data_IF_290568238846
#
_entry.id   IF_290568238846
#
_cell.length_a   1.000
_cell.length_b   1.000
_cell.length_c   1.000
_cell.angle_alpha   90.00
_cell.angle_beta   90.00
_cell.angle_gamma   90.00
#
_symmetry.space_group_name_H-M   'P 1'
#
loop_
_entity.id
_entity.type
_entity.pdbx_description
1 polymer ?
#
# COMPACT_ATOMS: atom_id res chain seq x y z
N UNK A 1 23.95 -12.28 14.09
CA UNK A 1 23.47 -11.68 12.99
C UNK A 1 22.07 -10.85 12.96
N UNK A 2 20.67 -10.83 13.90
CA UNK A 2 20.01 -9.67 14.35
C UNK A 2 20.39 -9.07 14.67
N UNK A 3 20.84 -8.59 15.64
CA UNK A 3 22.16 -7.91 16.36
C UNK A 3 22.65 -7.14 16.14
N UNK A 4 23.45 -7.63 14.86
CA UNK A 4 24.46 -6.79 13.64
C UNK A 4 23.83 -6.70 13.10
N UNK A 5 22.76 -7.13 12.53
CA UNK A 5 21.78 -6.02 11.31
C UNK A 5 21.17 -5.19 11.83
N UNK A 6 20.50 -4.82 13.02
CA UNK A 6 21.05 -3.61 13.89
C UNK A 6 21.51 -2.66 14.13
N UNK A 7 22.68 -3.29 14.72
CA UNK A 7 23.63 -2.62 15.12
C UNK A 7 24.32 -1.59 13.70
N UNK A 8 24.50 -2.59 12.59
CA UNK A 8 24.65 -2.04 11.39
C UNK A 8 24.07 -0.73 10.99
N UNK A 9 22.52 -0.86 11.26
CA UNK A 9 21.71 0.12 10.99
C UNK A 9 21.79 1.62 11.87
N UNK A 10 21.64 1.09 12.99
CA UNK A 10 21.54 2.35 13.94
C UNK A 10 22.64 2.82 14.59
N UNK A 11 23.84 1.92 14.55
CA UNK A 11 25.50 2.06 15.25
C UNK A 11 25.37 2.17 16.40
N UNK A 12 25.95 3.23 17.12
CA UNK A 12 26.29 3.68 18.68
C UNK A 12 25.10 3.39 19.01
N UNK A 13 23.90 4.25 18.84
CA UNK A 13 22.52 4.52 19.21
C UNK A 13 21.91 3.75 20.40
N UNK A 14 22.67 2.48 20.39
CA UNK A 14 22.16 0.97 20.44
C UNK A 14 22.75 1.50 22.44
N UNK A 15 23.51 2.04 22.61
CA UNK A 15 24.51 1.56 23.53
C UNK A 15 24.17 3.20 24.58
N UNK A 16 23.80 3.77 23.97
CA UNK A 16 23.58 5.47 24.47
C UNK A 16 22.72 5.61 25.67
N UNK A 17 21.69 4.52 25.33
CA UNK A 17 19.99 4.49 26.33
C UNK A 17 20.31 4.55 27.91
N UNK A 18 21.37 3.89 28.10
CA UNK A 18 21.47 3.10 29.68
C UNK A 18 21.35 4.50 30.63
N UNK A 19 21.99 5.67 29.82
CA UNK A 19 21.82 6.96 30.71
C UNK A 19 20.62 7.65 31.01
N UNK A 20 19.51 7.32 30.29
CA UNK A 20 18.58 7.83 30.66
C UNK A 20 17.60 7.88 32.01
N UNK A 21 17.90 8.92 33.27
CA UNK A 21 17.67 8.59 34.21
C UNK A 21 16.73 9.54 34.57
N UNK A 22 15.83 10.54 33.20
CA UNK A 22 14.47 11.27 33.64
C UNK A 22 14.13 11.35 32.43
N UNK A 23 13.32 10.55 31.79
CA UNK A 23 11.99 10.08 30.81
C UNK A 23 10.80 10.36 31.27
N UNK A 24 10.40 11.42 30.35
CA UNK A 24 8.41 11.76 30.51
C UNK A 24 8.14 10.97 29.33
N UNK A 25 7.09 10.08 29.34
CA UNK A 25 6.08 9.49 28.55
C UNK A 25 5.15 10.54 28.10
N UNK A 26 5.36 10.89 27.27
CA UNK A 26 4.38 11.77 26.09
C UNK A 26 2.77 11.37 26.01
N UNK A 27 2.85 10.54 25.49
CA UNK A 27 1.09 9.84 25.47
C UNK A 27 0.95 9.04 26.36
N UNK A 28 0.76 9.62 27.53
CA UNK A 28 0.24 9.25 28.74
C UNK A 28 0.57 7.61 29.34
N UNK A 29 -0.13 6.88 29.56
CA UNK A 29 -0.19 5.78 30.53
C UNK A 29 0.28 4.36 29.20
N UNK A 30 -0.05 4.56 28.54
CA UNK A 30 -0.51 3.55 27.53
C UNK A 30 0.95 3.01 26.25
N UNK A 31 1.39 2.47 26.38
CA UNK A 31 2.38 2.66 25.65
C UNK A 31 1.59 1.48 23.88
N UNK A 32 1.50 2.46 23.09
CA UNK A 32 1.19 1.87 21.58
C UNK A 32 1.93 0.48 21.33
N UNK A 33 1.49 -0.41 21.65
CA UNK A 33 1.66 -1.82 21.33
C UNK A 33 1.04 -2.09 19.77
N UNK A 34 1.70 -1.87 19.07
CA UNK A 34 1.09 -2.58 17.60
C UNK A 34 1.10 -4.18 17.65
N UNK A 35 0.03 -4.91 17.92
CA UNK A 35 0.06 -5.93 18.58
C UNK A 35 -0.20 -6.77 16.64
N UNK A 36 1.59 -7.00 16.75
CA UNK A 36 1.68 -7.90 15.46
C UNK A 36 1.33 -8.83 16.12
N UNK A 37 0.43 -9.39 16.58
CA UNK A 37 -0.49 -10.82 16.01
C UNK A 37 -0.96 -10.78 14.53
N UNK A 38 0.68 -11.79 14.34
CA UNK A 38 0.41 -12.22 13.15
C UNK A 38 -1.15 -12.80 12.40
N UNK A 39 -2.45 -12.49 12.85
CA UNK A 39 -3.43 -13.06 12.81
C UNK A 39 -4.32 -11.93 11.48
N UNK A 40 -3.75 -10.56 11.32
CA UNK A 40 -4.76 -9.78 10.37
C UNK A 40 -3.70 -9.38 9.73
N UNK A 41 -2.82 -9.58 9.25
CA UNK A 41 -2.42 -9.71 8.17
C UNK A 41 -2.17 -11.15 7.09
N UNK A 42 -2.27 -12.34 7.75
CA UNK A 42 -2.83 -13.60 7.86
C UNK A 42 -4.08 -13.56 7.08
N UNK A 43 -5.25 -12.65 7.23
CA UNK A 43 -6.05 -13.32 6.01
C UNK A 43 -5.95 -12.46 4.40
N UNK A 44 -6.03 -13.04 3.79
CA UNK A 44 -6.05 -13.06 2.45
C UNK A 44 -6.33 -12.08 1.77
N UNK A 45 -8.10 -12.03 2.28
CA UNK A 45 -8.68 -10.59 1.66
C UNK A 45 -7.88 -9.32 2.14
N UNK A 46 -7.43 -9.32 2.96
CA UNK A 46 -7.26 -7.88 3.96
C UNK A 46 -5.64 -7.81 3.40
N UNK A 47 -4.97 -8.99 3.18
CA UNK A 47 -3.88 -8.91 2.62
C UNK A 47 -3.84 -8.48 1.22
N UNK A 48 -4.73 -8.93 0.70
CA UNK A 48 -4.96 -8.72 -1.02
C UNK A 48 -4.86 -6.82 -1.20
N UNK A 49 -5.84 -6.12 -0.35
CA UNK A 49 -5.91 -4.65 -0.04
C UNK A 49 -4.86 -4.29 -0.30
N UNK A 50 -3.76 -4.48 0.96
CA UNK A 50 -2.73 -3.79 1.25
C UNK A 50 -1.44 -3.86 0.21
N UNK A 51 -1.85 -5.41 -0.60
CA UNK A 51 -0.57 -5.78 -1.33
C UNK A 51 -1.17 -4.65 -2.60
N UNK A 52 -2.44 -5.19 -3.17
CA UNK A 52 -3.08 -3.99 -4.16
C UNK A 52 -2.11 -2.58 -3.86
N UNK A 53 -2.73 -1.79 -2.89
CA UNK A 53 -2.34 -0.08 -2.97
C UNK A 53 -0.52 -0.17 -2.95
N UNK A 54 0.06 -1.37 -2.27
CA UNK A 54 1.28 -1.17 -2.16
C UNK A 54 2.30 -1.49 -3.58
N UNK A 55 1.37 -2.02 -4.27
CA UNK A 55 1.85 -2.63 -6.02
C UNK A 55 2.12 -1.23 -6.88
N UNK A 56 0.81 -0.53 -5.96
CA UNK A 56 0.42 0.83 -7.03
C UNK A 56 1.39 1.88 -7.18
N UNK A 57 1.80 2.15 -5.60
CA UNK A 57 2.55 3.16 -5.06
C UNK A 57 3.95 2.97 -5.67
N UNK A 58 4.54 1.59 -5.17
CA UNK A 58 5.97 0.78 -5.22
C UNK A 58 6.27 1.76 -7.28
N UNK A 59 5.44 0.83 -7.76
CA UNK A 59 5.71 1.59 -9.26
C UNK A 59 6.23 2.86 -9.72
N UNK A 60 5.86 3.66 -8.71
CA UNK A 60 6.02 5.06 -8.77
C UNK A 60 7.61 5.45 -8.99
N UNK A 61 8.27 6.35 -9.10
CA UNK A 61 9.20 7.07 -8.97
C UNK A 61 9.28 8.34 -8.96
N UNK A 62 10.18 8.66 -7.27
CA UNK A 62 10.23 10.11 -6.79
C UNK A 62 11.08 10.99 -7.70
N UNK A 63 10.54 12.18 -7.91
CA UNK A 63 11.38 13.07 -8.43
C UNK A 63 12.31 13.97 -7.68
N UNK A 64 13.43 13.77 -6.99
CA UNK A 64 14.41 14.72 -6.04
C UNK A 64 15.16 15.71 -6.85
N UNK A 65 14.72 17.12 -6.25
CA UNK A 65 15.05 18.55 -6.75
C UNK A 65 16.29 18.67 -5.28
N UNK A 66 17.01 19.24 -5.98
CA UNK A 66 17.96 20.08 -4.92
C UNK A 66 18.62 20.85 -5.68
N UNK A 67 18.58 22.52 -5.41
CA UNK A 67 18.96 23.30 -5.51
C UNK A 67 20.13 23.70 -4.59
N UNK A 68 20.53 23.04 -3.97
CA UNK A 68 21.86 23.27 -2.74
C UNK A 68 22.72 22.46 -3.38
N UNK A 69 24.02 22.88 -3.60
CA UNK A 69 25.36 21.95 -3.62
C UNK A 69 25.80 21.40 -1.92
N UNK A 70 25.31 21.43 -1.33
CA UNK A 70 26.03 20.79 -0.29
C UNK A 70 25.81 19.10 -0.52
N UNK A 71 27.11 18.68 0.37
CA UNK A 71 27.75 17.44 0.27
C UNK A 71 26.78 16.69 1.31
N UNK A 72 25.66 17.30 1.97
CA UNK A 72 24.94 16.13 2.55
C UNK A 72 23.74 15.91 1.73
N UNK A 73 23.48 16.09 0.78
CA UNK A 73 22.64 15.52 -0.25
C UNK A 73 22.77 15.41 -1.66
N UNK A 74 24.37 14.57 -1.86
CA UNK A 74 25.23 14.58 -3.00
C UNK A 74 24.62 13.30 -3.40
N UNK A 75 23.82 12.04 -3.08
CA UNK A 75 23.53 10.66 -2.58
C UNK A 75 21.86 11.23 -2.55
N UNK A 76 21.07 11.79 -2.40
CA UNK A 76 19.87 12.00 -2.18
C UNK A 76 18.98 11.25 -3.32
N UNK A 77 19.48 11.85 -4.50
CA UNK A 77 18.73 11.07 -5.59
C UNK A 77 18.78 9.95 -5.95
N UNK A 78 20.40 9.34 -5.73
CA UNK A 78 20.55 7.81 -6.41
C UNK A 78 19.17 7.11 -5.36
N UNK A 79 19.66 7.68 -3.86
CA UNK A 79 19.15 6.71 -2.90
C UNK A 79 17.78 6.31 -3.26
N UNK A 80 17.18 7.46 -3.18
CA UNK A 80 15.06 7.52 -3.58
C UNK A 80 15.21 7.27 -4.68
N UNK A 81 15.70 7.50 -5.93
CA UNK A 81 15.22 6.70 -7.34
C UNK A 81 16.24 5.68 -7.67
N UNK A 82 17.04 4.77 -6.91
CA UNK A 82 17.06 3.64 -7.26
C UNK A 82 17.40 2.74 -6.07
N UNK A 83 18.32 2.88 -5.19
CA UNK A 83 18.52 1.91 -4.09
C UNK A 83 18.84 2.73 -2.59
N UNK A 84 17.54 3.46 -2.00
CA UNK A 84 17.28 3.63 -0.25
C UNK A 84 18.12 3.18 0.49
N UNK A 85 18.87 1.94 0.31
CA UNK A 85 19.37 0.98 1.42
C UNK A 85 20.55 -0.01 0.81
N UNK A 86 21.23 -0.71 1.67
CA UNK A 86 21.93 -2.05 0.90
C UNK A 86 20.59 -3.04 0.68
N UNK A 87 19.93 -2.98 1.17
CA UNK A 87 18.88 -3.95 1.45
C UNK A 87 17.66 -4.10 0.70
N UNK A 88 17.41 -3.15 -0.17
CA UNK A 88 16.52 -2.41 -0.84
C UNK A 88 16.05 -2.04 -2.11
N UNK A 89 15.53 -2.27 -2.85
CA UNK A 89 15.49 -1.36 -4.15
C UNK A 89 14.46 -0.32 -4.11
N UNK A 90 14.40 0.44 -4.47
CA UNK A 90 13.33 1.41 -4.86
C UNK A 90 12.05 1.07 -4.57
N UNK A 91 11.16 -0.13 -5.35
CA UNK A 91 9.98 -0.85 -5.32
C UNK A 91 9.74 -1.23 -4.39
N UNK A 92 10.77 -2.02 -3.73
CA UNK A 92 10.80 -2.71 -2.14
C UNK A 92 10.38 -1.91 -1.03
N UNK A 93 11.52 -0.50 -1.25
CA UNK A 93 11.37 0.10 -0.24
C UNK A 93 9.66 0.96 -0.01
N UNK A 94 9.72 1.70 -1.33
CA UNK A 94 7.73 2.00 -1.49
C UNK A 94 7.02 0.84 -1.11
N UNK A 95 6.83 -0.27 -1.80
CA UNK A 95 5.83 -1.77 -1.05
C UNK A 95 5.89 -1.40 0.20
N UNK A 96 7.13 -1.38 0.80
CA UNK A 96 7.15 -1.98 2.77
C UNK A 96 6.46 -0.40 3.31
N UNK A 97 7.28 0.57 3.06
CA UNK A 97 6.38 1.94 3.41
C UNK A 97 5.07 1.81 3.30
N UNK A 98 4.18 1.85 2.08
CA UNK A 98 2.83 1.34 2.07
C UNK A 98 2.45 0.42 2.72
N UNK A 99 3.33 -0.79 2.96
CA UNK A 99 2.35 -2.17 3.62
C UNK A 99 2.51 -1.61 5.47
N UNK A 100 3.63 -0.94 5.88
CA UNK A 100 3.81 -0.41 6.53
C UNK A 100 2.16 0.29 7.25
N UNK A 101 2.16 1.33 6.57
CA UNK A 101 1.46 2.27 6.72
C UNK A 101 -0.52 2.12 6.58
N UNK A 102 -0.44 1.12 5.71
CA UNK A 102 -2.04 0.70 5.50
C UNK A 102 -2.13 -0.50 6.46
N UNK A 103 -1.20 -1.15 7.19
CA UNK A 103 -1.17 -2.25 8.52
C UNK A 103 -1.34 -1.47 9.74
N UNK A 104 -0.65 -0.52 9.82
CA UNK A 104 -0.80 0.05 11.06
C UNK A 104 -0.72 1.32 11.24
N UNK A 105 -1.29 2.08 10.91
CA UNK A 105 -1.65 3.76 10.36
C UNK A 105 -0.77 4.16 10.18
N UNK A 106 0.42 4.18 10.52
CA UNK A 106 1.93 4.62 10.97
C UNK A 106 2.87 3.67 10.83
N UNK A 107 3.80 4.60 9.96
CA UNK A 107 5.18 4.10 8.92
C UNK A 107 5.81 5.05 9.71
N UNK A 108 7.33 4.48 10.04
CA UNK A 108 8.62 5.03 10.41
C UNK A 108 9.70 4.98 9.57
N UNK A 109 10.39 6.00 9.10
CA UNK A 109 11.50 5.52 8.08
C UNK A 109 13.02 6.52 9.07
N UNK A 110 13.65 5.86 9.29
CA UNK A 110 14.88 6.11 9.61
C UNK A 110 15.80 6.23 9.04
N UNK A 111 15.90 7.98 8.99
CA UNK A 111 17.46 8.30 7.59
C UNK A 111 18.81 8.32 8.81
N UNK A 112 19.62 8.26 7.69
CA UNK A 112 21.05 7.06 8.26
C UNK A 112 21.94 8.08 8.01
N UNK A 113 22.41 8.71 9.01
CA UNK A 113 23.21 9.98 8.16
C UNK A 113 24.77 9.78 8.62
N UNK A 114 25.79 9.73 7.97
CA UNK A 114 27.14 9.16 7.62
C UNK A 114 28.12 10.22 7.63
N UNK A 115 29.22 10.79 8.77
CA UNK A 115 29.86 11.87 8.10
C UNK A 115 29.30 12.90 7.65
N UNK A 116 28.41 13.23 8.15
CA UNK A 116 27.39 14.56 7.25
C UNK A 116 26.72 14.13 6.00
N UNK A 117 26.59 12.90 6.07
CA UNK A 117 25.86 12.68 4.56
C UNK A 117 24.83 11.41 4.56
N UNK A 118 23.61 11.77 3.85
CA UNK A 118 22.26 11.21 3.86
C UNK A 118 23.15 9.60 3.61
N UNK A 119 23.20 8.64 4.07
CA UNK A 119 23.46 6.79 3.42
C UNK A 119 22.71 6.26 3.49
N UNK A 120 21.50 6.59 3.68
CA UNK A 120 20.33 5.57 3.31
C UNK A 120 19.11 5.98 4.46
N UNK A 121 17.60 5.40 3.69
CA UNK A 121 16.77 5.23 4.51
C UNK A 121 15.68 3.64 4.68
N UNK A 122 15.52 3.76 6.16
CA UNK A 122 15.17 2.63 6.69
C UNK A 122 13.76 2.28 7.46
N UNK A 123 12.77 1.92 6.32
CA UNK A 123 11.71 1.21 6.86
C UNK A 123 11.39 0.57 8.87
N UNK A 124 11.00 1.49 9.51
CA UNK A 124 11.35 0.82 11.15
C UNK A 124 10.16 -0.57 10.97
N UNK A 125 10.44 -2.05 10.94
CA UNK A 125 9.08 -2.62 11.62
C UNK A 125 9.91 -2.91 12.82
N UNK A 126 8.20 -2.54 14.06
CA UNK A 126 8.62 -2.60 15.41
C UNK A 126 6.94 -3.37 15.47
N UNK A 127 7.49 -3.52 16.94
CA UNK A 127 6.24 -4.24 18.16
C UNK A 127 5.67 -3.68 18.43
N UNK A 128 6.59 -2.43 19.35
CA UNK A 128 6.05 -1.48 19.94
C UNK A 128 7.00 0.04 19.77
N UNK A 129 6.19 1.08 20.25
CA UNK A 129 6.82 2.14 20.01
C UNK A 129 6.03 3.58 21.20
N UNK A 130 7.04 4.10 21.42
CA UNK A 130 6.27 4.61 22.51
C UNK A 130 7.54 6.32 22.23
N UNK A 131 7.01 7.66 22.21
CA UNK A 131 7.49 8.86 22.21
C UNK A 131 7.84 9.00 23.78
N UNK A 132 9.29 9.68 23.99
CA UNK A 132 9.88 10.00 25.37
C UNK A 132 10.37 11.19 25.20
N UNK A 133 10.20 12.00 25.97
CA UNK A 133 10.88 13.80 26.26
C UNK A 133 11.96 13.25 27.03
N UNK A 134 13.42 13.84 26.16
CA UNK A 134 14.22 13.95 27.20
C UNK A 134 15.30 14.95 26.56
N UNK A 135 15.60 15.84 27.85
CA UNK A 135 16.33 17.72 27.15
C UNK A 135 16.01 18.21 26.58
N UNK A 136 14.29 18.40 26.35
CA UNK A 136 13.61 18.94 25.51
C UNK A 136 13.85 18.21 23.79
N UNK A 137 13.98 17.11 24.35
CA UNK A 137 13.98 16.54 22.85
C UNK A 137 13.13 15.80 22.86
N UNK A 138 12.64 15.14 21.62
CA UNK A 138 11.17 14.24 21.64
C UNK A 138 12.44 13.14 21.01
N UNK A 139 12.14 11.88 21.61
CA UNK A 139 12.97 10.63 21.10
C UNK A 139 11.57 9.31 20.66
N UNK A 140 12.16 8.65 19.54
CA UNK A 140 10.95 7.53 19.57
C UNK A 140 11.60 6.00 20.26
N UNK A 141 11.49 5.43 20.76
CA UNK A 141 11.57 4.06 21.69
C UNK A 141 10.61 3.18 21.20
N UNK A 142 11.78 2.70 19.80
CA UNK A 142 11.46 1.13 19.18
C UNK A 142 11.25 -0.06 20.25
N UNK A 143 10.91 -1.14 20.47
CA UNK A 143 10.59 -2.44 20.76
C UNK A 143 10.68 -3.41 19.73
N UNK A 144 11.88 -4.06 19.34
CA UNK A 144 11.39 -4.94 18.28
C UNK A 144 11.68 -6.50 18.57
N UNK A 145 10.68 -7.02 17.54
CA UNK A 145 10.49 -8.60 18.15
C UNK A 145 11.17 -9.22 18.39
N UNK A 146 12.79 -9.09 18.27
CA UNK A 146 13.86 -9.27 18.75
C UNK A 146 14.25 -9.06 20.08
N UNK A 147 14.15 -10.51 20.95
CA UNK A 147 14.14 -10.43 22.70
C UNK A 147 15.07 -9.25 22.88
N UNK A 148 14.55 -8.24 23.57
CA UNK A 148 14.93 -7.32 24.51
C UNK A 148 16.23 -6.50 24.00
N UNK A 149 15.68 -6.20 22.62
CA UNK A 149 15.93 -5.13 21.71
C UNK A 149 15.38 -3.90 21.75
N UNK A 150 15.93 -2.74 22.55
CA UNK A 150 15.55 -1.77 22.37
C UNK A 150 15.85 -0.16 21.39
N UNK A 151 15.65 0.55 21.43
CA UNK A 151 16.14 1.92 20.45
C UNK A 151 15.68 2.66 20.67
N UNK A 152 16.21 3.67 20.81
CA UNK A 152 15.34 5.45 21.26
C UNK A 152 16.15 5.72 19.73
N UNK A 153 15.46 6.59 18.68
CA UNK A 153 15.68 7.17 18.06
C UNK A 153 15.51 8.91 17.95
N UNK A 154 16.18 9.99 17.92
CA UNK A 154 15.69 11.47 17.90
C UNK A 154 14.55 11.55 16.69
N UNK A 155 13.38 11.78 17.01
CA UNK A 155 12.27 11.98 16.25
C UNK A 155 12.64 13.03 15.12
N UNK A 156 13.42 13.99 14.73
CA UNK A 156 14.15 14.55 14.51
C UNK A 156 15.15 13.97 13.06
N UNK A 157 15.37 12.43 13.30
CA UNK A 157 15.73 11.45 12.20
C UNK A 157 15.27 10.36 12.03
N UNK A 158 13.67 10.88 12.15
CA UNK A 158 12.44 9.83 11.46
C UNK A 158 11.52 10.76 10.70
N UNK A 159 11.49 10.25 9.23
CA UNK A 159 10.46 10.46 8.28
C UNK A 159 8.88 9.82 8.98
N UNK A 160 7.78 10.28 9.50
CA UNK A 160 6.59 10.10 10.30
C UNK A 160 5.31 10.05 9.60
N UNK A 161 4.95 8.82 8.72
CA UNK A 161 3.81 9.18 7.57
C UNK A 161 2.78 8.40 8.64
N UNK A 162 1.89 9.07 8.74
CA UNK A 162 0.55 8.46 9.64
C UNK A 162 -1.25 8.51 9.14
N UNK A 163 -1.76 7.49 9.61
CA UNK A 163 -3.09 8.02 8.38
C UNK A 163 -4.09 7.87 10.07
N UNK A 164 -5.45 8.25 9.78
CA UNK A 164 -6.38 7.96 10.76
C UNK A 164 -5.88 9.05 11.71
N UNK A 165 -5.65 10.28 12.13
CA UNK A 165 -4.76 10.55 13.13
C UNK A 165 -5.85 11.86 13.63
N UNK A 166 -7.16 11.71 14.51
CA UNK A 166 -8.38 12.27 14.56
C UNK A 166 -8.05 12.25 16.46
N UNK A 167 -7.46 11.41 17.09
CA UNK A 167 -7.47 11.55 18.48
C UNK A 167 -6.08 12.07 19.34
N UNK A 168 -4.97 11.88 18.40
CA UNK A 168 -3.96 11.75 19.07
C UNK A 168 -2.76 12.46 18.03
N UNK A 169 -2.39 13.68 18.32
CA UNK A 169 -1.33 14.26 17.34
C UNK A 169 -0.12 13.92 16.93
N UNK A 170 0.38 12.85 17.33
CA UNK A 170 1.80 12.45 17.20
C UNK A 170 1.39 10.80 16.63
N UNK A 171 0.02 9.67 16.88
CA UNK A 171 -0.40 8.84 15.93
C UNK A 171 -1.42 8.90 15.54
N UNK A 172 -1.55 8.11 14.22
CA UNK A 172 -2.55 7.40 13.76
C UNK A 172 -2.98 6.62 14.33
N UNK A 173 -4.69 6.14 14.55
CA UNK A 173 -5.57 5.36 15.42
C UNK A 173 -5.19 4.17 14.66
N UNK A 174 -5.47 3.32 16.07
CA UNK A 174 -5.27 1.51 15.65
C UNK A 174 -6.11 1.25 14.61
N UNK A 175 -5.88 0.37 13.81
CA UNK A 175 -6.80 -0.41 13.15
C UNK A 175 -7.64 -1.57 13.57
N UNK A 176 -6.63 -2.23 14.33
CA UNK A 176 -7.32 -3.04 15.16
C UNK A 176 -8.96 -2.78 16.07
N UNK A 177 -8.43 -1.60 16.55
CA UNK A 177 -9.82 -1.41 17.11
C UNK A 177 -11.12 -1.09 15.88
N UNK A 178 -11.38 -0.47 14.94
CA UNK A 178 -12.12 -0.68 13.62
C UNK A 178 -12.19 -2.01 13.42
N UNK A 179 -11.17 -2.87 12.57
CA UNK A 179 -11.62 -3.62 11.86
C UNK A 179 -11.56 -5.41 12.77
N UNK A 180 -11.29 -5.11 14.15
CA UNK A 180 -11.40 -6.29 15.18
C UNK A 180 -12.49 -6.83 15.13
N UNK A 181 -13.77 -6.28 14.90
CA UNK A 181 -15.27 -6.85 14.37
C UNK A 181 -15.28 -7.58 13.45
N UNK A 182 -14.64 -7.29 12.28
CA UNK A 182 -14.58 -7.69 10.95
C UNK A 182 -13.52 -9.01 11.01
N UNK A 183 -12.84 -9.03 11.56
CA UNK A 183 -11.89 -9.96 11.40
C UNK A 183 -12.55 -11.50 12.50
N UNK A 184 -13.16 -11.15 13.13
CA UNK A 184 -13.86 -12.37 14.33
C UNK A 184 -14.85 -12.78 13.51
N UNK A 185 -15.60 -11.71 12.81
CA UNK A 185 -16.74 -12.59 11.93
C UNK A 185 -15.83 -13.52 10.28
N UNK A 186 -14.86 -13.05 10.13
CA UNK A 186 -14.25 -13.74 9.10
C UNK A 186 -13.67 -14.83 9.50
N UNK A 187 -13.15 -14.84 10.65
CA UNK A 187 -12.40 -16.03 11.73
C UNK A 187 -13.52 -16.96 11.71
N UNK A 188 -15.01 -16.47 12.22
CA UNK A 188 -16.61 -17.28 12.41
C UNK A 188 -16.76 -18.16 10.92
N UNK A 189 -16.72 -17.38 9.81
CA UNK A 189 -16.75 -17.56 8.28
C UNK A 189 -15.93 -18.98 7.85
N UNK A 190 -14.81 -18.80 8.19
CA UNK A 190 -13.66 -19.84 8.00
C UNK A 190 -13.71 -20.79 8.56
N UNK A 191 -13.87 -20.51 9.93
CA UNK A 191 -14.08 -21.79 10.92
C UNK A 191 -15.29 -22.30 11.05
N UNK A 192 -16.21 -21.87 10.10
CA UNK A 192 -18.00 -22.36 10.11
C UNK A 192 -17.90 -23.24 8.61
N UNK A 193 -16.98 -23.00 7.63
CA UNK A 193 -16.74 -23.28 6.02
C UNK A 193 -16.01 -25.03 6.79
N UNK A 194 -14.59 -24.90 7.24
CA UNK A 194 -14.00 -25.66 7.91
C UNK A 194 -15.33 -26.86 8.28
N UNK A 195 -15.93 -26.99 9.12
CA UNK A 195 -16.39 -27.39 9.71
C UNK A 195 -17.68 -28.01 9.25
N UNK A 196 -18.29 -27.16 8.02
CA UNK A 196 -19.33 -27.75 7.26
C UNK A 196 -18.46 -28.69 6.59
N UNK A 197 -17.05 -28.74 5.76
CA UNK A 197 -16.54 -29.62 4.92
C UNK A 197 -16.31 -31.03 5.90
N UNK A 198 -15.30 -30.40 6.82
CA UNK A 198 -14.87 -31.96 7.50
C UNK A 198 -16.85 -32.36 8.09
N UNK A 199 -17.71 -31.56 8.94
CA UNK A 199 -18.75 -32.48 9.18
C UNK A 199 -19.65 -32.77 8.07
N UNK A 200 -19.39 -32.86 6.87
CA UNK A 200 -20.42 -33.16 5.58
C UNK A 200 -19.49 -34.61 5.14
N UNK A 201 -18.38 -35.13 5.92
CA UNK A 201 -17.71 -36.23 5.28
C UNK A 201 -18.14 -37.41 6.26
N UNK A 202 -18.70 -36.78 7.65
CA UNK A 202 -18.66 -37.51 8.47
C UNK A 202 -20.39 -37.95 9.29
N UNK A 203 -20.46 -39.63 8.79
CA UNK A 203 -22.02 -40.34 8.70
C UNK A 203 -21.79 -39.81 10.38
N UNK A 204 -22.92 -38.88 10.43
CA UNK A 204 -23.78 -38.35 11.97
C UNK A 204 -24.93 -38.75 12.39
N UNK A 205 -25.56 -39.70 13.20
CA UNK A 205 -25.93 -40.34 13.62
C UNK A 205 -26.46 -41.13 14.93
N UNK A 206 -27.91 -41.24 15.95
CA UNK A 206 -27.79 -41.72 16.69
C UNK A 206 -28.27 -43.05 16.55
N UNK A 207 -27.75 -43.90 17.41
CA UNK A 207 -27.46 -45.24 17.63
C UNK A 207 -28.60 -45.70 18.87
N UNK A 208 -29.52 -46.37 18.33
CA UNK A 208 -30.95 -46.57 19.10
C UNK A 208 -30.58 -48.37 19.67
N UNK A 209 -30.81 -48.59 20.91
CA UNK A 209 -30.53 -50.00 21.22
C UNK A 209 -31.77 -50.40 21.87
N UNK A 210 -32.83 -51.25 21.91
CA UNK A 210 -34.10 -51.59 22.09
C UNK A 210 -34.04 -52.38 23.04
N UNK A 211 -33.47 -52.46 24.01
CA UNK A 211 -33.25 -53.08 26.07
C UNK A 211 -32.52 -52.04 26.81
N UNK A 212 -32.13 -52.25 28.29
CA UNK A 212 -31.46 -51.72 29.14
C UNK A 212 -30.37 -52.45 28.91
N UNK A 213 -29.19 -51.68 28.58
CA UNK A 213 -27.66 -51.43 28.77
C UNK A 213 -27.20 -51.11 29.82
N UNK A 214 -26.31 -50.99 30.20
CA UNK A 214 -25.30 -50.28 30.95
C UNK A 214 -24.76 -49.39 30.31
N UNK A 215 -23.83 -48.60 31.20
CA UNK A 215 -23.57 -47.34 30.22
C UNK A 215 -22.19 -47.63 29.70
N UNK A 216 -21.51 -48.87 30.27
CA UNK A 216 -20.04 -49.11 29.63
C UNK A 216 -20.10 -49.82 28.57
N UNK A 217 -21.82 -50.41 28.37
CA UNK A 217 -22.00 -51.33 27.63
C UNK A 217 -22.11 -50.85 25.97
N UNK A 218 -23.09 -49.72 26.53
CA UNK A 218 -23.32 -48.89 25.60
C UNK A 218 -22.15 -48.04 24.95
N UNK A 219 -21.24 -47.43 25.40
CA UNK A 219 -19.90 -47.33 24.55
C UNK A 219 -18.92 -48.24 24.23
N UNK A 220 -19.08 -49.30 24.95
CA UNK A 220 -18.49 -50.64 23.73
C UNK A 220 -19.26 -50.69 22.35
N UNK A 221 -20.46 -50.54 22.25
CA UNK A 221 -21.26 -50.67 20.65
C UNK A 221 -21.02 -49.57 20.71
N UNK A 222 -20.97 -48.56 20.81
CA UNK A 222 -20.51 -46.93 20.31
C UNK A 222 -19.47 -47.24 19.10
N UNK A 223 -17.96 -47.68 19.80
CA UNK A 223 -16.73 -47.55 20.06
C UNK A 223 -16.28 -48.88 18.73
N UNK A 224 -17.05 -49.85 19.12
CA UNK A 224 -17.31 -51.04 17.75
C UNK A 224 -17.89 -50.27 16.58
N UNK A 225 -19.02 -49.63 16.87
CA UNK A 225 -19.84 -49.19 15.67
C UNK A 225 -18.77 -48.10 14.78
N UNK A 226 -18.23 -47.36 15.61
CA UNK A 226 -17.61 -46.08 14.71
C UNK A 226 -16.03 -46.75 14.49
N UNK A 227 -15.49 -48.34 14.96
CA UNK A 227 -14.18 -48.45 14.64
C UNK A 227 -14.73 -49.25 13.26
N UNK A 228 -16.23 -49.92 13.00
CA UNK A 228 -16.06 -50.79 12.26
C UNK A 228 -16.93 -50.51 11.17
N UNK A 229 -17.34 -49.32 10.90
CA UNK A 229 -18.42 -48.17 10.09
C UNK A 229 -18.22 -46.60 9.85
N UNK A 230 -17.79 -46.51 10.69
CA UNK A 230 -17.35 -44.76 10.27
C UNK A 230 -15.84 -44.78 10.51
N UNK A 231 -14.55 -45.80 10.60
CA UNK A 231 -13.38 -45.46 10.00
C UNK A 231 -13.36 -45.19 8.41
N UNK A 232 -12.01 -44.31 7.97
CA UNK A 232 -11.96 -43.96 6.98
C UNK A 232 -11.07 -45.59 6.44
N UNK A 233 -11.27 -46.46 7.07
CA UNK A 233 -10.59 -47.52 6.48
C UNK A 233 -11.65 -49.22 6.70
N UNK A 234 -12.43 -48.39 6.72
CA UNK A 234 -14.05 -49.50 7.24
C UNK A 234 -14.51 -49.52 5.68
N UNK A 235 -15.03 -50.97 4.78
CA UNK A 235 -15.68 -51.50 4.40
C UNK A 235 -17.15 -50.64 3.45
N UNK A 236 -17.59 -49.98 4.38
CA UNK A 236 -18.51 -49.27 4.03
C UNK A 236 -19.92 -49.86 4.33
N UNK A 237 -19.92 -51.38 4.37
CA UNK A 237 -20.94 -51.87 4.66
C UNK A 237 -20.85 -52.05 6.13
N UNK A 238 -21.99 -51.82 6.96
CA UNK A 238 -22.51 -52.40 8.17
C UNK A 238 -23.82 -52.90 8.47
N UNK A 239 -23.52 -54.54 9.01
CA UNK A 239 -24.51 -55.49 9.82
C UNK A 239 -24.63 -54.86 10.79
N UNK A 240 -26.50 -54.57 10.95
CA UNK A 240 -26.92 -53.96 12.16
C UNK A 240 -27.75 -55.33 13.09
N UNK A 241 -27.44 -55.56 13.99
CA UNK A 241 -28.53 -56.41 14.55
C UNK A 241 -29.51 -55.68 14.97
N UNK A 242 -30.71 -57.03 14.96
CA UNK A 242 -32.28 -56.41 14.99
C UNK A 242 -32.72 -55.83 16.22
N UNK A 243 -31.86 -55.46 17.21
CA UNK A 243 -31.72 -54.34 18.73
C UNK A 243 -31.28 -53.08 18.61
N UNK A 244 -30.39 -52.81 17.06
CA UNK A 244 -29.74 -51.75 16.88
C UNK A 244 -30.57 -51.27 15.98
N UNK A 245 -31.07 -50.20 15.94
CA UNK A 245 -31.22 -49.28 14.79
C UNK A 245 -30.75 -47.58 14.82
N UNK A 246 -30.04 -48.01 13.37
CA UNK A 246 -29.04 -46.39 13.39
C UNK A 246 -30.25 -45.42 12.29
N UNK A 247 -30.21 -43.96 12.76
CA UNK A 247 -30.86 -42.83 12.73
C UNK A 247 -29.95 -42.15 12.12
N UNK A 248 -29.71 -41.83 10.64
CA UNK A 248 -28.87 -40.77 10.18
C UNK A 248 -29.32 -39.14 10.20
N UNK A 249 -28.39 -38.20 11.50
CA UNK A 249 -29.01 -36.97 11.37
C UNK A 249 -28.34 -36.56 10.13
N UNK A 250 -29.33 -35.81 9.25
CA UNK A 250 -28.88 -35.24 8.37
C UNK A 250 -28.44 -33.96 9.10
N UNK A 251 -27.13 -33.40 9.35
CA UNK A 251 -26.81 -31.99 10.05
C UNK A 251 -26.47 -31.13 7.95
N UNK A 252 -27.83 -30.66 7.71
CA UNK A 252 -27.64 -29.59 7.21
C UNK A 252 -26.55 -27.88 7.70
N UNK A 253 -25.19 -28.49 7.25
CA UNK A 253 -24.71 -27.42 7.79
C UNK A 253 -24.89 -25.87 7.37
N UNK A 254 -25.17 -25.05 8.59
CA UNK A 254 -25.83 -23.71 8.09
C UNK A 254 -24.65 -23.17 7.41
N UNK A 255 -24.43 -23.25 6.32
CA UNK A 255 -23.37 -22.35 4.99
C UNK A 255 -23.98 -20.88 5.24
N UNK A 256 -22.85 -19.94 5.55
CA UNK A 256 -22.83 -18.38 5.34
C UNK A 256 -23.57 -18.19 4.20
N UNK A 257 -24.34 -17.02 4.45
CA UNK A 257 -25.14 -16.72 2.74
C UNK A 257 -23.74 -16.21 2.37
N UNK A 258 -23.77 -16.27 0.69
CA UNK A 258 -23.09 -15.47 -0.50
C UNK A 258 -23.30 -14.70 -0.02
N UNK A 259 -24.38 -13.75 0.50
CA UNK A 259 -24.47 -12.08 1.05
C UNK A 259 -23.40 -11.57 1.71
N UNK A 260 -23.57 -12.42 3.23
CA UNK A 260 -22.78 -11.93 4.34
C UNK A 260 -21.39 -12.11 4.01
N UNK A 261 -20.75 -12.89 3.13
CA UNK A 261 -19.34 -12.86 3.13
C UNK A 261 -19.09 -11.88 1.86
N UNK A 262 -20.10 -11.54 0.65
CA UNK A 262 -20.06 -10.27 0.09
C UNK A 262 -20.19 -8.81 0.77
N UNK A 263 -20.77 -9.04 2.30
CA UNK A 263 -20.65 -7.73 2.52
C UNK A 263 -19.79 -7.36 3.69
N UNK A 264 -19.16 -8.56 3.94
CA UNK A 264 -17.43 -8.06 4.61
C UNK A 264 -16.71 -8.38 3.88
N UNK A 265 -16.70 -8.53 2.23
CA UNK A 265 -15.50 -7.98 1.15
C UNK A 265 -15.86 -6.27 1.32
N UNK A 266 -16.89 -6.01 1.34
CA UNK A 266 -17.30 -4.61 1.28
C UNK A 266 -16.80 -3.63 1.96
N UNK A 267 -16.85 -4.22 3.19
CA UNK A 267 -16.30 -3.37 4.56
C UNK A 267 -14.67 -3.36 4.23
N UNK A 268 -13.52 -4.26 3.63
CA UNK A 268 -12.89 -4.25 3.61
C UNK A 268 -12.23 -2.78 2.01
N UNK A 269 -13.30 -3.66 0.87
CA UNK A 269 -13.05 -2.18 -0.39
C UNK A 269 -13.28 -0.72 0.70
N UNK A 270 -14.45 -0.92 1.18
CA UNK A 270 -14.16 0.89 1.97
C UNK A 270 -13.54 1.31 2.46
N UNK A 271 -13.10 0.54 3.29
CA UNK A 271 -11.99 0.97 4.80
C UNK A 271 -10.71 1.12 3.80
N UNK A 272 -10.35 0.47 2.53
CA UNK A 272 -9.10 0.94 1.52
C UNK A 272 -9.64 1.52 0.51
N UNK A 273 -10.74 1.97 0.42
CA UNK A 273 -10.78 2.98 -0.68
C UNK A 273 -10.38 1.93 -2.48
N UNK A 274 -10.74 0.45 -2.34
CA UNK A 274 -10.93 -0.16 -3.29
C UNK A 274 -11.71 -1.11 -3.86
N UNK A 275 -12.58 -0.74 -5.08
CA UNK A 275 -13.10 -1.47 -5.58
C UNK A 275 -12.87 -2.84 -5.92
N UNK A 276 -13.94 -3.65 -6.00
CA UNK A 276 -13.92 -5.21 -6.37
C UNK A 276 -12.99 -5.82 -7.62
N UNK A 277 -13.34 -4.99 -8.96
CA UNK A 277 -12.91 -5.06 -9.69
C UNK A 277 -11.06 -4.28 -10.04
N UNK A 278 -10.62 -4.06 -9.20
CA UNK A 278 -9.26 -3.82 -9.15
C UNK A 278 -8.70 -4.82 -8.10
N UNK A 279 -9.31 -5.20 -7.66
CA UNK A 279 -8.71 -6.23 -6.65
C UNK A 279 -9.07 -7.37 -7.66
N UNK A 280 -9.83 -8.07 -8.45
CA UNK A 280 -10.09 -8.68 -9.13
C UNK A 280 -9.12 -8.47 -10.78
N UNK A 281 -8.10 -7.01 -11.25
CA UNK A 281 -7.36 -6.99 -11.76
C UNK A 281 -8.59 -6.67 -12.92
N UNK A 282 -9.80 -6.47 -13.18
CA UNK A 282 -10.73 -6.43 -14.10
C UNK A 282 -11.06 -5.21 -14.14
N UNK A 283 -10.90 -4.14 -13.69
CA UNK A 283 -11.11 -2.69 -13.36
C UNK A 283 -10.79 -2.12 -15.11
N UNK A 284 -12.29 -1.06 -15.14
CA UNK A 284 -11.83 -0.35 -16.74
C UNK A 284 -11.11 1.19 -16.33
N UNK A 285 -10.39 1.93 -17.45
CA UNK A 285 -9.82 2.99 -17.13
C UNK A 285 -10.09 3.62 -16.09
N UNK A 286 -11.67 4.08 -16.28
CA UNK A 286 -12.14 4.44 -15.13
C UNK A 286 -12.07 4.40 -13.69
N UNK A 287 -12.53 3.45 -13.43
CA UNK A 287 -12.36 3.09 -12.43
C UNK A 287 -10.59 2.78 -11.87
N UNK A 288 -9.87 2.36 -12.66
CA UNK A 288 -8.08 2.86 -12.13
C UNK A 288 -8.02 4.15 -11.36
N UNK A 289 -8.46 5.21 -12.63
CA UNK A 289 -8.09 6.58 -12.39
C UNK A 289 -8.93 7.33 -11.32
N UNK A 290 -9.56 6.84 -10.69
CA UNK A 290 -10.87 7.04 -9.37
C UNK A 290 -9.99 6.72 -8.58
N UNK A 291 -9.79 5.49 -8.31
CA UNK A 291 -8.82 4.76 -7.36
C UNK A 291 -7.56 5.54 -7.47
N UNK A 292 -6.63 5.97 -8.49
CA UNK A 292 -5.25 6.46 -8.66
C UNK A 292 -5.77 7.69 -7.38
N UNK A 293 -6.37 8.60 -8.24
CA UNK A 293 -6.70 9.93 -7.76
C UNK A 293 -7.31 9.69 -6.05
N UNK A 294 -8.32 8.80 -5.74
CA UNK A 294 -9.20 9.46 -4.34
C UNK A 294 -8.39 8.39 -3.28
N UNK A 295 -7.10 7.40 -3.72
CA UNK A 295 -6.25 6.42 -3.14
C UNK A 295 -5.23 6.50 -2.77
N UNK A 296 -4.39 6.94 -4.14
CA UNK A 296 -3.32 6.77 -4.21
C UNK A 296 -2.63 8.31 -4.17
N UNK A 297 -2.98 9.14 -5.08
CA UNK A 297 -2.62 10.68 -4.80
C UNK A 297 -2.31 10.86 -3.80
N UNK A 298 -3.23 10.85 -2.89
CA UNK A 298 -3.88 11.04 -1.24
C UNK A 298 -2.14 11.20 -0.53
N UNK A 299 -2.31 9.58 -0.79
CA UNK A 299 -0.76 9.07 -0.05
C UNK A 299 0.58 9.41 -0.25
N UNK A 300 0.69 9.45 -2.03
CA UNK A 300 1.70 10.56 -2.51
C UNK A 300 2.02 11.67 -2.24
N UNK A 301 0.74 12.44 -1.86
CA UNK A 301 1.49 13.96 -1.37
C UNK A 301 1.71 14.01 0.18
N UNK A 302 0.61 13.50 0.62
CA UNK A 302 1.65 13.49 2.20
C UNK A 302 2.99 12.79 2.37
N UNK A 303 3.15 11.66 1.43
CA UNK A 303 4.80 11.35 1.60
C UNK A 303 5.69 12.00 1.04
N UNK A 304 5.40 13.09 0.04
CA UNK A 304 6.48 14.03 -0.71
C UNK A 304 6.62 15.05 0.38
N UNK A 305 5.79 15.38 0.71
CA UNK A 305 5.25 16.36 2.12
C UNK A 305 6.35 16.05 3.19
N UNK A 306 6.15 15.01 3.82
CA UNK A 306 6.74 14.29 4.83
C UNK A 306 8.37 13.84 4.91
N UNK A 307 8.84 13.71 3.45
CA UNK A 307 10.18 13.56 3.11
C UNK A 307 10.66 15.24 2.84
N UNK A 308 9.70 15.67 2.39
CA UNK A 308 10.33 17.10 2.29
C UNK A 308 10.99 17.93 3.46
N UNK A 309 9.75 17.80 3.64
CA UNK A 309 9.87 18.57 4.93
C UNK A 309 10.87 18.22 6.34
N UNK A 310 10.93 16.78 6.21
CA UNK A 310 12.20 16.06 7.12
C UNK A 310 13.43 16.68 6.71
N UNK A 311 13.95 16.56 5.08
CA UNK A 311 15.33 16.37 4.69
C UNK A 311 15.63 17.70 4.25
N UNK A 312 14.61 18.37 4.31
CA UNK A 312 15.31 19.54 3.42
C UNK A 312 14.96 20.87 4.95
N UNK A 313 15.75 21.71 5.10
CA UNK A 313 15.52 22.98 5.64
C UNK A 313 14.13 24.16 5.23
N UNK A 314 13.93 25.24 5.90
CA UNK A 314 12.92 26.13 5.61
C UNK A 314 13.22 26.76 4.12
N UNK A 315 15.02 27.44 4.26
CA UNK A 315 15.19 28.27 3.36
C UNK A 315 15.57 27.07 1.81
N UNK A 316 15.63 26.32 2.25
CA UNK A 316 16.25 25.32 0.90
C UNK A 316 14.95 24.67 0.50
N UNK A 317 13.59 24.46 1.17
CA UNK A 317 11.73 24.60 0.46
C UNK A 317 12.08 25.64 -0.37
N UNK A 318 12.14 26.48 0.06
CA UNK A 318 11.58 28.17 -0.17
C UNK A 318 12.59 28.76 -1.65
N UNK A 319 14.02 28.02 -1.72
CA UNK A 319 14.98 27.76 -2.99
C UNK A 319 14.10 26.81 -3.89
N UNK A 320 13.13 26.05 -3.60
CA UNK A 320 12.65 24.97 -4.58
C UNK A 320 13.40 23.49 -4.39
N UNK A 321 13.58 22.97 -3.49
CA UNK A 321 14.01 22.04 -3.18
C UNK A 321 12.79 21.40 -2.65
N UNK A 322 12.93 20.11 -3.61
CA UNK A 322 11.77 19.22 -3.15
C UNK A 322 12.08 18.06 -3.11
N UNK A 323 11.04 16.89 -3.05
CA UNK A 323 10.82 15.41 -3.41
C UNK A 323 9.48 15.30 -3.63
N UNK A 324 9.11 15.11 -4.66
CA UNK A 324 8.04 14.60 -5.07
C UNK A 324 7.56 13.06 -5.41
N UNK A 325 6.37 12.35 -5.03
CA UNK A 325 6.24 11.32 -5.55
C UNK A 325 4.80 11.59 -6.58
N UNK A 326 5.34 11.13 -7.88
CA UNK A 326 4.20 11.67 -9.08
C UNK A 326 3.98 10.56 -9.75
N UNK A 327 2.82 9.86 -9.88
CA UNK A 327 2.67 9.15 -11.07
C UNK A 327 2.79 9.73 -12.52
N UNK A 328 3.57 9.69 -13.30
CA UNK A 328 3.20 10.00 -15.13
C UNK A 328 1.81 9.17 -15.49
N UNK A 329 0.77 10.01 -14.85
CA UNK A 329 -0.47 9.50 -15.56
C UNK A 329 -0.81 9.16 -17.07
N UNK A 330 0.28 9.68 -17.81
CA UNK A 330 0.26 9.17 -18.84
C UNK A 330 1.20 7.58 -19.03
N UNK A 331 1.74 7.20 -18.52
CA UNK A 331 2.38 6.07 -18.40
C UNK A 331 1.85 4.80 -18.55
N UNK A 332 0.35 4.83 -17.57
CA UNK A 332 -0.50 4.25 -17.16
C UNK A 332 -1.71 4.49 -18.00
N UNK A 333 -1.75 5.32 -18.99
CA UNK A 333 -3.27 5.29 -19.99
C UNK A 333 -3.30 4.48 -20.76
N UNK A 334 -4.63 4.02 -21.11
CA UNK A 334 -4.73 3.13 -22.57
C UNK A 334 -4.16 4.00 -23.46
N UNK A 335 -3.97 2.58 -24.29
CA UNK A 335 -3.07 3.45 -25.90
C UNK A 335 -4.33 4.02 -26.52
N UNK A 336 -5.57 4.05 -26.33
CA UNK A 336 -6.44 4.95 -27.02
C UNK A 336 -6.50 6.30 -26.37
N UNK A 337 -6.08 6.40 -24.80
CA UNK A 337 -6.09 7.47 -24.83
C UNK A 337 -4.60 7.99 -24.82
N UNK A 338 -3.92 7.42 -24.78
CA UNK A 338 -2.29 8.31 -25.49
C UNK A 338 -2.65 8.60 -26.97
N UNK A 339 -3.46 8.00 -28.13
CA UNK A 339 -3.70 7.92 -29.00
C UNK A 339 -4.25 9.64 -29.03
N UNK A 340 -5.32 9.58 -28.41
CA UNK A 340 -6.34 10.73 -28.39
C UNK A 340 -5.68 12.09 -27.57
N UNK A 341 -5.08 12.01 -27.03
CA UNK A 341 -4.26 12.91 -26.21
C UNK A 341 -3.20 13.32 -27.22
N UNK A 342 -1.97 12.86 -27.96
CA UNK A 342 -0.94 12.60 -29.19
C UNK A 342 -1.48 13.22 -30.18
N UNK A 343 -2.61 13.05 -30.12
CA UNK A 343 -3.72 13.56 -31.71
C UNK A 343 -4.11 14.91 -31.58
N UNK A 344 -4.87 15.04 -30.44
CA UNK A 344 -5.02 16.90 -29.93
C UNK A 344 -4.14 17.87 -29.26
N UNK A 345 -2.94 17.14 -29.08
CA UNK A 345 -1.81 18.14 -28.39
C UNK A 345 -0.52 18.53 -29.65
N UNK A 346 -0.20 17.48 -29.91
CA UNK A 346 1.25 17.26 -30.89
C UNK A 346 0.75 18.49 -32.07
N UNK A 347 -0.18 18.71 -32.46
CA UNK A 347 -0.80 19.49 -33.60
C UNK A 347 -0.82 20.78 -32.95
N UNK A 348 -0.86 21.61 -31.68
CA UNK A 348 -0.66 22.65 -30.58
C UNK A 348 0.81 22.89 -30.58
N UNK A 349 1.66 22.21 -30.69
CA UNK A 349 2.95 21.99 -30.66
C UNK A 349 3.33 21.93 -28.37
N UNK A 350 2.47 21.65 -28.15
CA UNK A 350 2.55 21.41 -26.94
C UNK A 350 3.23 19.76 -26.18
N UNK A 351 3.53 18.97 -27.57
CA UNK A 351 4.29 17.66 -27.26
C UNK A 351 5.11 17.90 -28.31
N UNK A 352 6.75 17.77 -28.06
CA UNK A 352 7.62 17.56 -28.69
C UNK A 352 7.32 15.81 -29.23
N UNK A 353 7.91 15.66 -30.68
CA UNK A 353 8.55 14.24 -31.28
C UNK A 353 9.30 13.08 -30.37
N UNK A 354 9.64 13.50 -29.55
CA UNK A 354 10.51 12.70 -28.78
C UNK A 354 9.73 12.36 -26.97
N UNK A 355 8.50 13.34 -26.68
CA UNK A 355 8.21 13.21 -25.56
C UNK A 355 6.69 12.34 -25.98
N UNK A 356 6.06 12.26 -27.26
CA UNK A 356 5.76 11.59 -27.80
C UNK A 356 6.18 10.20 -28.07
N UNK A 357 7.56 9.52 -28.81
CA UNK A 357 7.84 8.74 -28.54
C UNK A 357 7.97 8.20 -27.01
N UNK A 358 8.51 8.48 -25.92
CA UNK A 358 8.22 8.41 -24.58
C UNK A 358 7.73 7.80 -24.11
N UNK A 359 6.38 8.36 -24.67
CA UNK A 359 4.60 8.18 -24.00
C UNK A 359 4.58 6.61 -24.65
N UNK A 360 5.17 6.51 -25.12
CA UNK A 360 4.70 5.00 -26.36
C UNK A 360 6.10 3.99 -25.97
N UNK A 361 6.93 4.23 -25.21
CA UNK A 361 7.95 3.68 -24.45
C UNK A 361 9.23 3.41 -25.94
N UNK A 362 9.24 4.47 -27.14
CA UNK A 362 9.86 4.14 -27.57
C UNK A 362 11.40 5.37 -27.28
N UNK A 363 12.56 4.79 -27.53
CA UNK A 363 13.60 5.97 -27.64
C UNK A 363 13.57 7.02 -28.45
N UNK A 364 14.36 8.11 -27.97
CA UNK A 364 14.31 9.94 -28.34
C UNK A 364 15.21 9.43 -29.77
N UNK A 365 15.02 10.28 -30.87
CA UNK A 365 15.58 10.59 -31.91
C UNK A 365 16.32 11.72 -31.88
N UNK A 366 17.29 11.65 -32.95
CA UNK A 366 18.09 12.60 -33.41
C UNK A 366 16.93 13.69 -33.80
N UNK A 367 16.76 15.25 -33.07
CA UNK A 367 15.97 16.37 -33.59
C UNK A 367 14.44 16.29 -33.41
N UNK A 368 14.51 15.13 -32.76
CA UNK A 368 12.82 14.89 -32.26
C UNK A 368 12.34 16.05 -31.15
N UNK A 369 13.32 16.55 -30.59
CA UNK A 369 12.91 17.41 -29.04
C UNK A 369 12.18 18.66 -29.80
N UNK A 370 11.85 19.21 -31.31
CA UNK A 370 11.25 19.97 -31.90
C UNK A 370 9.71 19.67 -31.52
N UNK A 371 9.07 20.95 -31.98
CA UNK A 371 7.48 20.72 -31.32
C UNK A 371 7.12 21.41 -32.59
N UNK A 372 5.84 20.47 -33.42
CA UNK A 372 5.30 20.66 -34.72
C UNK A 372 4.14 21.42 -34.32
N UNK A 373 3.67 22.65 -35.27
CA UNK A 373 2.52 23.30 -35.00
C UNK A 373 1.91 22.85 -36.38
N UNK A 374 0.36 22.74 -36.36
CA UNK A 374 0.12 22.52 -37.20
C UNK A 374 -0.67 24.07 -38.11
N UNK A 375 -0.28 24.05 -38.89
CA UNK A 375 -0.87 25.68 -40.05
C UNK A 375 -2.23 25.81 -39.67
N UNK A 376 -3.25 24.90 -39.57
CA UNK A 376 -4.19 25.30 -39.92
C UNK A 376 -4.91 25.34 -37.81
N UNK A 377 -4.17 25.98 -37.45
CA UNK A 377 -3.86 26.75 -35.83
C UNK A 377 -3.35 28.19 -36.26
N UNK A 378 -4.23 29.81 -36.17
CA UNK A 378 -3.78 30.99 -36.07
C UNK A 378 -3.86 31.24 -34.80
N UNK A 379 -3.17 32.28 -34.39
CA UNK A 379 -3.29 33.31 -33.37
C UNK A 379 -4.40 34.06 -33.55
N UNK A 380 -5.46 34.02 -32.05
CA UNK A 380 -6.35 34.77 -32.41
C UNK A 380 -6.29 36.15 -32.80
N UNK A 381 -5.11 36.92 -32.01
CA UNK A 381 -5.20 38.36 -32.15
C UNK A 381 -4.71 38.78 -33.94
N UNK A 382 -4.33 37.67 -34.51
CA UNK A 382 -3.97 37.67 -36.48
C UNK A 382 -4.85 37.10 -36.98
N UNK A 383 -5.79 36.73 -36.48
CA UNK A 383 -6.96 35.91 -37.39
C UNK A 383 -7.57 36.72 -38.54
N UNK A 384 -8.00 37.72 -37.68
CA UNK A 384 -8.41 39.12 -39.00
C UNK A 384 -7.07 39.34 -39.85
N UNK A 385 -6.11 39.54 -39.88
CA UNK A 385 -5.44 39.60 -40.88
C UNK A 385 -5.32 38.88 -41.94
N UNK A 386 -5.32 37.53 -41.29
CA UNK A 386 -4.97 36.34 -42.52
C UNK A 386 -6.89 36.08 -42.80
N UNK A 387 -7.59 36.16 -42.38
CA UNK A 387 -8.90 36.08 -43.32
C UNK A 387 -8.67 37.22 -43.94
N UNK A 388 -8.48 38.39 -43.93
CA UNK A 388 -8.84 39.66 -44.82
C UNK A 388 -7.83 39.97 -45.65
N UNK A 389 -6.51 38.93 -45.70
CA UNK A 389 -5.38 39.25 -46.70
C UNK A 389 -5.18 40.35 -46.39
N UNK A 390 -3.64 40.94 -46.38
CA UNK A 390 -3.03 42.12 -46.32
C UNK A 390 -3.47 42.20 -47.70
N UNK A 391 -4.29 43.83 -48.19
CA UNK A 391 -4.29 43.93 -49.38
C UNK A 391 -2.89 44.50 -49.55
N UNK A 392 -2.29 43.91 -50.14
CA UNK A 392 -0.90 44.83 -50.91
C UNK A 392 -1.42 45.85 -52.22
N UNK A 393 -0.91 46.99 -51.68
CA UNK A 393 -1.67 48.30 -52.59
C UNK A 393 -0.85 47.93 -53.36
N UNK A 394 -1.60 47.69 -54.74
CA UNK A 394 -1.13 48.03 -55.96
C UNK A 394 -0.99 49.51 -55.87
N UNK A 395 0.83 49.47 -56.17
CA UNK A 395 0.75 50.87 -56.98
C UNK A 395 0.29 51.15 -58.26
N UNK A 396 -0.54 51.89 -58.52
CA UNK A 396 -0.46 52.31 -59.75
C UNK A 396 0.87 53.15 -60.50
N UNK A 397 1.33 52.38 -60.97
CA UNK A 397 2.18 53.32 -61.85
C UNK A 397 1.55 54.08 -63.11
N UNK A 398 1.40 55.10 -62.51
CA UNK A 398 0.88 56.53 -63.58
C UNK A 398 2.39 56.63 -64.68
N UNK A 399 1.76 56.14 -65.60
CA UNK A 399 2.75 56.34 -66.99
C UNK A 399 2.77 57.65 -67.28
N UNK A 400 3.24 58.78 -67.11
CA UNK A 400 3.47 59.88 -67.94
C UNK A 400 3.70 59.42 -69.08
N UNK A 401 3.07 59.68 -70.13
CA UNK A 401 3.57 59.84 -71.39
C UNK A 401 2.90 61.34 -72.21
N UNK A 402 4.27 62.29 -72.18
CA UNK A 402 3.88 63.47 -72.61
C UNK A 402 4.65 63.18 -74.09
N UNK A 403 4.13 63.69 -74.92
CA UNK A 403 4.01 64.22 -76.47
C UNK A 403 4.06 63.09 -77.11
#
# INVERSE_FOLDING_TARGET
>A
MIKDFFSNIFGNKINDVRNFVRVKLLNGWTPRCVNYSNKSYDNSIYRACIDCIARNIAKLTPTVKVVTSDKYYSNLKFLLEHKPNEYMNRYQFFYKIASILHDTNNCFVYVRVEKGKIVGFYPINYRQIEFVEFENEIFAKFDFYARGFTVYIPYSELIHIKRHYNDDDLFGSSQTEVLGPIFQVLRAIDSGMINSVEGSTQLRGILKYAGNLKKDDLDKYKDDFVNSYMSLNGDGIGILDSKIDFTPVKIEPKTISTGQQKQTLDYFSYYFGISENILKACATEDEYNAFYEMTIEPFLVQVSLEFTNKIFTKQQIELGSEILLTANKLLFASVATKNNLATAMMPLGAFSINEVREMYGYNPIENGDRHIVSLNYIDLDKANKYQVGENKDVKKETSDTET
#
